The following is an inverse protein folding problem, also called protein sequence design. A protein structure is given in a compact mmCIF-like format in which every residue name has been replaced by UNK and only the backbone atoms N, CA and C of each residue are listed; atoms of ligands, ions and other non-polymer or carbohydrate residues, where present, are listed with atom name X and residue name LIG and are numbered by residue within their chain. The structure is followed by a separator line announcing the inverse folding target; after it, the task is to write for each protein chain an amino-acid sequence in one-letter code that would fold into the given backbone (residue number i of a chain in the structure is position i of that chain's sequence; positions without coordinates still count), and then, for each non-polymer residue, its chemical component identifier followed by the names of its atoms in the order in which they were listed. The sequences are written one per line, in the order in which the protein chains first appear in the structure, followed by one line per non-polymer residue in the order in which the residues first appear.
data_IF_973631795099
#
_entry.id   IF_973631795099
#
_cell.length_a   1.000
_cell.length_b   1.000
_cell.length_c   1.000
_cell.angle_alpha   90.00
_cell.angle_beta   90.00
_cell.angle_gamma   90.00
#
_symmetry.space_group_name_H-M   'P 1'
#
loop_
_entity.id
_entity.type
_entity.pdbx_description
1 polymer ?
#
# COMPACT_ATOMS: atom_id res chain seq x y z
N UNK A 1 26.96 -11.42 -28.91
CA UNK A 1 25.39 -11.77 -28.57
C UNK A 1 24.96 -11.09 -27.03
N UNK A 2 24.58 -10.22 -26.93
CA UNK A 2 24.46 -9.01 -26.02
C UNK A 2 23.11 -8.95 -25.47
N UNK A 3 22.65 -9.20 -24.63
CA UNK A 3 22.28 -8.69 -23.04
C UNK A 3 20.74 -8.81 -23.28
N UNK A 4 20.34 -9.74 -22.20
CA UNK A 4 18.87 -9.34 -21.72
C UNK A 4 19.10 -8.94 -19.94
N UNK A 5 18.55 -7.76 -19.90
CA UNK A 5 18.57 -6.88 -18.93
C UNK A 5 17.24 -7.60 -17.79
N UNK A 6 17.63 -8.06 -17.01
CA UNK A 6 16.86 -8.33 -15.32
C UNK A 6 17.03 -7.09 -14.80
N UNK A 7 16.91 -5.64 -15.46
CA UNK A 7 16.45 -4.58 -14.25
C UNK A 7 15.54 -5.32 -13.18
N UNK A 8 16.12 -5.73 -12.10
CA UNK A 8 15.58 -6.04 -10.69
C UNK A 8 15.65 -4.48 -10.31
N UNK A 9 14.95 -4.04 -10.07
CA UNK A 9 15.33 -2.64 -9.96
C UNK A 9 15.22 -3.34 -7.76
N UNK A 10 16.61 -2.66 -7.47
CA UNK A 10 16.67 -2.63 -6.54
C UNK A 10 15.67 -1.29 -5.39
N UNK A 11 14.87 -1.36 -5.43
CA UNK A 11 13.96 -0.49 -4.82
C UNK A 11 14.01 -0.66 -3.34
N UNK A 12 15.55 0.30 -3.08
CA UNK A 12 15.93 0.37 -2.06
C UNK A 12 14.61 0.35 -0.76
N UNK A 13 14.85 -0.90 0.07
CA UNK A 13 14.35 -0.38 1.04
C UNK A 13 14.76 0.70 2.26
N UNK A 14 14.20 1.60 2.21
CA UNK A 14 15.33 2.86 2.90
C UNK A 14 15.35 1.92 4.27
N UNK A 15 16.68 2.07 4.90
CA UNK A 15 17.27 1.81 6.12
C UNK A 15 16.17 1.85 6.80
N UNK A 16 15.46 1.06 6.94
CA UNK A 16 14.36 0.95 8.58
C UNK A 16 14.90 0.13 9.48
N UNK A 17 15.68 0.49 10.38
CA UNK A 17 16.16 -0.28 11.31
C UNK A 17 15.17 -0.48 12.56
N UNK A 18 13.92 -0.62 12.48
CA UNK A 18 13.01 -0.66 13.27
C UNK A 18 12.39 -2.10 12.54
N UNK A 19 12.62 -3.47 13.01
CA UNK A 19 12.12 -4.43 12.69
C UNK A 19 11.16 -4.89 14.41
N UNK A 20 10.25 -5.05 14.14
CA UNK A 20 9.35 -5.73 15.82
C UNK A 20 9.17 -7.29 15.06
N UNK A 21 10.40 -7.81 15.63
CA UNK A 21 10.52 -9.13 15.97
C UNK A 21 8.74 -9.81 16.19
N UNK A 22 8.97 -11.22 15.46
CA UNK A 22 7.62 -12.01 16.36
C UNK A 22 7.75 -12.52 17.83
N UNK A 23 6.78 -12.43 17.92
CA UNK A 23 5.97 -12.44 19.81
C UNK A 23 5.69 -11.34 20.43
N UNK A 24 6.10 -9.99 19.62
CA UNK A 24 6.15 -8.43 20.53
C UNK A 24 4.66 -8.83 20.02
N UNK A 25 3.73 -8.03 20.98
CA UNK A 25 2.53 -7.81 21.46
C UNK A 25 2.57 -5.82 21.77
N UNK A 26 1.90 -4.78 20.67
CA UNK A 26 2.41 -3.56 20.79
C UNK A 26 0.95 -2.97 21.20
N UNK A 27 0.25 -2.42 22.16
CA UNK A 27 -0.69 -1.42 22.24
C UNK A 27 -0.33 -0.44 22.45
N UNK A 28 -0.81 0.81 21.84
CA UNK A 28 -0.41 2.12 22.10
C UNK A 28 -0.88 2.90 20.81
N UNK A 29 0.03 3.96 20.88
CA UNK A 29 0.42 4.89 19.26
C UNK A 29 2.03 4.70 18.63
N UNK A 30 1.85 4.58 18.07
CA UNK A 30 3.01 4.75 17.16
C UNK A 30 3.72 5.30 16.07
N UNK A 31 4.16 6.55 16.05
CA UNK A 31 4.63 7.19 15.11
C UNK A 31 6.04 7.27 15.06
N UNK A 32 6.34 6.59 13.85
CA UNK A 32 7.62 7.27 12.86
C UNK A 32 8.30 8.40 11.43
N UNK A 33 9.13 7.97 11.61
CA UNK A 33 9.70 8.43 10.31
C UNK A 33 10.57 7.77 9.54
N UNK A 34 10.84 7.39 8.57
CA UNK A 34 11.18 6.49 7.61
C UNK A 34 10.65 5.11 7.25
N UNK A 35 11.22 4.20 6.97
CA UNK A 35 10.60 2.58 6.38
C UNK A 35 10.54 1.49 7.82
N UNK A 36 9.55 1.53 8.25
CA UNK A 36 9.36 0.45 9.38
C UNK A 36 8.59 -0.99 8.68
N UNK A 37 9.39 -2.02 9.25
CA UNK A 37 8.63 -3.76 9.25
C UNK A 37 8.00 -4.23 10.73
N UNK A 38 7.02 -3.96 10.28
CA UNK A 38 6.19 -4.85 11.28
C UNK A 38 5.77 -6.17 11.11
N UNK A 39 6.58 -7.40 11.83
CA UNK A 39 6.23 -8.75 11.74
C UNK A 39 5.92 -9.34 13.31
N UNK A 40 4.78 -8.33 13.90
CA UNK A 40 4.38 -8.67 14.90
C UNK A 40 2.61 -8.26 15.25
N UNK A 41 2.15 -8.25 16.26
CA UNK A 41 0.62 -8.30 16.60
C UNK A 41 0.58 -6.59 16.97
N UNK A 42 0.23 -5.87 16.48
CA UNK A 42 -0.25 -4.53 16.65
C UNK A 42 -1.71 -3.39 16.72
N UNK A 43 -1.60 -3.47 17.97
CA UNK A 43 -2.93 -2.45 18.13
C UNK A 43 -2.97 -1.41 18.88
N UNK A 44 -3.66 -0.31 18.04
CA UNK A 44 -4.08 0.94 18.66
C UNK A 44 -3.78 1.87 17.27
N UNK A 45 -2.61 2.72 17.50
CA UNK A 45 -3.06 3.55 16.46
C UNK A 45 -1.60 3.75 15.68
N UNK A 46 -1.40 3.65 14.22
CA UNK A 46 0.25 4.24 13.55
C UNK A 46 0.06 5.31 12.35
N UNK A 47 1.07 6.46 13.01
CA UNK A 47 1.31 7.40 12.31
C UNK A 47 2.47 7.52 11.99
N UNK A 48 2.68 8.01 10.69
CA UNK A 48 4.09 7.84 9.79
C UNK A 48 3.71 8.79 7.85
N UNK A 49 4.52 9.58 7.73
CA UNK A 49 4.43 9.86 6.50
C UNK A 49 5.15 9.38 5.69
N UNK A 50 6.32 8.19 5.55
CA UNK A 50 7.09 7.19 4.66
C UNK A 50 6.39 5.99 4.25
N UNK A 51 6.87 4.65 4.47
CA UNK A 51 6.60 3.35 3.71
C UNK A 51 6.48 2.62 5.12
N UNK A 52 5.25 2.14 5.28
CA UNK A 52 5.16 1.21 6.09
C UNK A 52 4.27 -0.45 5.83
N UNK A 53 5.48 -1.35 5.86
CA UNK A 53 5.49 -2.41 5.44
C UNK A 53 5.32 -3.54 6.55
N UNK A 54 3.93 -4.28 6.43
CA UNK A 54 3.80 -5.31 7.20
C UNK A 54 3.88 -6.72 6.93
N UNK A 55 4.33 -7.46 7.40
CA UNK A 55 4.80 -8.77 7.38
C UNK A 55 3.44 -9.59 7.17
N UNK A 56 4.13 -11.38 6.74
CA UNK A 56 3.09 -12.40 6.19
C UNK A 56 2.49 -12.43 7.71
N UNK A 57 3.15 -12.48 9.08
CA UNK A 57 2.73 -12.72 9.86
C UNK A 57 2.39 -11.82 10.90
N UNK A 58 2.44 -10.71 10.36
CA UNK A 58 1.94 -9.85 11.37
C UNK A 58 0.03 -9.71 11.11
N UNK A 59 0.16 -9.22 12.55
CA UNK A 59 -1.59 -9.19 12.41
C UNK A 59 -1.39 -7.71 12.73
N UNK A 60 -2.31 -6.41 12.65
CA UNK A 60 -2.32 -5.41 12.88
C UNK A 60 -3.64 -5.00 12.97
N UNK A 61 -4.28 -4.61 14.47
CA UNK A 61 -5.37 -3.84 14.76
C UNK A 61 -5.83 -2.64 14.93
N UNK A 62 -5.66 -1.54 14.10
CA UNK A 62 -5.00 -0.61 14.48
C UNK A 62 -5.55 0.84 13.34
N UNK A 63 -5.44 2.03 13.42
CA UNK A 63 -5.66 2.79 12.84
C UNK A 63 -4.44 3.58 12.08
N UNK A 64 -4.18 3.27 10.89
CA UNK A 64 -3.05 3.24 10.14
C UNK A 64 -2.96 4.80 9.76
N UNK A 65 -2.42 5.64 9.76
CA UNK A 65 -1.95 6.72 8.64
C UNK A 65 -0.53 6.92 8.30
N UNK A 66 -0.50 6.30 6.83
CA UNK A 66 0.94 6.57 5.99
C UNK A 66 1.03 7.22 4.87
N UNK A 67 2.23 7.41 4.37
CA UNK A 67 2.55 7.66 2.90
C UNK A 67 2.29 6.71 2.10
N UNK A 68 2.92 5.66 2.30
CA UNK A 68 2.77 4.57 1.35
C UNK A 68 2.94 2.83 2.46
N UNK A 69 1.92 2.05 2.16
CA UNK A 69 2.13 0.64 2.91
C UNK A 69 1.78 0.13 1.71
N UNK A 70 2.46 -0.99 2.33
CA UNK A 70 2.99 -2.57 1.34
C UNK A 70 2.67 -3.86 2.48
N UNK A 71 1.64 -4.22 2.09
CA UNK A 71 0.12 -5.17 2.72
C UNK A 71 0.86 -6.39 2.71
N UNK A 72 1.75 -7.42 3.29
CA UNK A 72 1.70 -9.06 3.10
C UNK A 72 0.92 -10.00 3.81
N UNK A 73 0.30 -9.40 5.17
CA UNK A 73 -0.28 -10.06 6.37
C UNK A 73 -1.54 -9.59 6.15
N UNK A 74 -2.27 -9.90 7.75
CA UNK A 74 -3.43 -9.41 7.72
C UNK A 74 -3.32 -8.03 8.43
N UNK A 75 -4.21 -7.22 8.06
CA UNK A 75 -4.75 -5.77 9.08
C UNK A 75 -6.31 -5.76 8.74
N UNK A 76 -6.28 -5.40 10.19
CA UNK A 76 -8.18 -5.41 10.37
C UNK A 76 -7.87 -3.87 10.97
N UNK A 77 -8.95 -2.78 10.27
CA UNK A 77 -8.95 -1.35 10.63
C UNK A 77 -9.45 -0.23 9.88
N UNK A 78 -9.16 0.99 9.98
CA UNK A 78 -9.17 1.87 9.43
C UNK A 78 -7.38 2.16 8.81
N UNK A 79 -7.30 1.96 7.62
CA UNK A 79 -6.25 2.52 6.63
C UNK A 79 -6.40 3.59 5.56
N UNK A 80 -5.18 4.90 6.35
CA UNK A 80 -5.35 6.15 5.57
C UNK A 80 -3.86 6.21 4.74
N UNK A 81 -3.81 6.05 3.65
CA UNK A 81 -3.05 6.35 3.00
C UNK A 81 -2.79 7.29 2.10
N UNK A 82 -1.89 8.68 2.16
CA UNK A 82 -2.02 9.57 1.80
C UNK A 82 -1.22 9.28 -0.18
N UNK A 83 -0.11 8.23 -0.46
CA UNK A 83 0.70 8.60 -1.69
C UNK A 83 -0.22 6.77 -2.40
N UNK A 84 -0.12 6.25 -1.78
CA UNK A 84 -0.33 4.42 -2.44
C UNK A 84 -0.69 3.45 -1.86
N UNK A 85 -1.21 2.48 -1.88
CA UNK A 85 -1.55 0.86 -1.31
C UNK A 85 -0.99 -0.21 -1.41
N UNK A 86 -0.52 -1.18 -1.85
CA UNK A 86 0.24 -2.23 -2.41
C UNK A 86 -0.44 -3.17 -1.40
N UNK A 87 -0.84 -4.10 -1.58
CA UNK A 87 -1.09 -5.27 -1.59
C UNK A 87 -0.92 -6.40 -2.19
N UNK A 88 0.13 -7.15 -1.44
CA UNK A 88 1.14 -8.09 -2.21
C UNK A 88 0.46 -9.38 -1.72
N UNK A 89 0.59 -10.56 -2.43
CA UNK A 89 0.18 -12.24 -2.45
C UNK A 89 -0.08 -12.59 -0.39
N UNK A 90 -1.39 -13.16 -0.29
CA UNK A 90 -1.89 -13.91 0.91
C UNK A 90 -2.57 -12.46 1.75
N UNK A 91 -2.51 -10.96 1.20
CA UNK A 91 -2.59 -10.21 2.29
C UNK A 91 -4.07 -10.43 2.66
N UNK A 92 -4.62 -9.99 3.65
CA UNK A 92 -5.67 -10.10 4.24
C UNK A 92 -6.22 -9.00 4.63
N UNK A 93 -6.88 -7.66 4.54
CA UNK A 93 -7.66 -6.59 4.89
C UNK A 93 -9.32 -6.49 5.46
N UNK A 94 -9.44 -5.91 6.38
CA UNK A 94 -10.57 -6.05 6.73
C UNK A 94 -10.83 -4.83 7.25
N UNK A 95 -11.86 -3.80 6.94
CA UNK A 95 -11.65 -2.33 7.51
C UNK A 95 -11.94 -1.47 5.96
N UNK A 96 -11.88 -0.43 6.68
CA UNK A 96 -12.22 0.85 5.89
C UNK A 96 -10.59 1.76 5.17
N UNK A 97 -10.69 1.90 3.76
CA UNK A 97 -9.06 2.12 3.51
C UNK A 97 -9.85 3.19 2.53
N UNK A 98 -8.97 4.14 3.41
CA UNK A 98 -8.67 5.49 2.46
C UNK A 98 -7.04 5.63 1.75
N UNK A 99 -7.48 5.30 0.26
CA UNK A 99 -5.83 6.05 -0.49
C UNK A 99 -6.46 6.71 -1.74
N UNK A 100 -5.67 7.26 -2.45
CA UNK A 100 -5.72 7.24 -3.64
C UNK A 100 -5.49 6.75 -4.91
N UNK A 101 -4.33 6.04 -4.31
CA UNK A 101 -4.02 4.78 -5.40
C UNK A 101 -4.10 3.86 -4.53
N UNK A 102 -4.79 2.14 -5.03
CA UNK A 102 -4.89 1.12 -4.73
C UNK A 102 -3.98 0.21 -5.85
N UNK A 103 -2.87 -0.46 -5.27
CA UNK A 103 -2.34 -1.83 -6.26
C UNK A 103 -2.77 -3.29 -5.54
N UNK A 104 -2.94 -3.92 -6.32
CA UNK A 104 -3.98 -5.44 -5.47
C UNK A 104 -3.06 -6.49 -6.26
N UNK A 105 -2.19 -7.55 -5.59
CA UNK A 105 -1.37 -8.46 -6.24
C UNK A 105 -2.65 -9.46 -6.15
N UNK A 106 -2.43 -10.94 -6.96
CA UNK A 106 -3.35 -11.86 -6.95
C UNK A 106 -3.29 -12.69 -5.86
N UNK A 107 -4.59 -13.16 -5.82
CA UNK A 107 -4.76 -14.00 -4.18
C UNK A 107 -4.83 -13.13 -2.93
N UNK A 108 -5.23 -11.56 -3.09
CA UNK A 108 -5.14 -10.96 -1.70
C UNK A 108 -7.00 -10.88 -1.82
N UNK A 109 -7.03 -10.81 -0.35
CA UNK A 109 -8.43 -10.55 0.29
C UNK A 109 -8.92 -9.17 1.07
N UNK A 110 -9.45 -8.31 -0.03
CA UNK A 110 -9.83 -7.36 0.90
C UNK A 110 -11.82 -7.78 1.12
N UNK A 111 -12.13 -7.10 2.87
CA UNK A 111 -13.32 -7.28 2.84
C UNK A 111 -13.99 -5.88 3.51
N UNK A 112 -14.23 -4.61 3.15
CA UNK A 112 -14.42 -3.49 3.50
C UNK A 112 -15.14 -2.01 3.07
N UNK A 113 -15.11 -1.22 3.32
CA UNK A 113 -15.18 0.13 2.38
C UNK A 113 -13.82 0.21 2.23
N UNK A 114 -13.72 0.95 0.66
CA UNK A 114 -12.42 1.60 0.11
C UNK A 114 -13.17 3.38 -0.26
N UNK A 115 -12.72 4.19 0.39
CA UNK A 115 -12.70 5.50 0.08
C UNK A 115 -11.34 6.18 -0.83
N UNK A 116 -11.66 6.98 -1.89
CA UNK A 116 -10.51 6.99 -2.59
C UNK A 116 -10.80 8.86 -2.90
N UNK A 117 -10.43 9.55 -2.47
CA UNK A 117 -10.46 10.92 -2.22
C UNK A 117 -9.84 11.47 -3.17
N UNK A 118 -9.44 10.90 -4.16
CA UNK A 118 -8.55 11.36 -5.42
C UNK A 118 -8.75 10.86 -6.58
N UNK A 119 -9.81 10.43 -6.69
CA UNK A 119 -10.81 9.90 -8.33
C UNK A 119 -11.05 11.40 -9.14
N UNK A 120 -10.17 12.34 -8.91
CA UNK A 120 -9.88 13.59 -9.88
C UNK A 120 -9.03 13.82 -10.74
N UNK A 121 -9.09 12.65 -11.89
CA UNK A 121 -8.03 12.25 -12.73
C UNK A 121 -8.59 12.49 -13.70
N UNK A 122 -9.68 13.12 -14.11
CA UNK A 122 -10.22 13.83 -15.87
C UNK A 122 -9.42 15.16 -15.83
N UNK A 123 -8.19 14.24 -16.11
CA UNK A 123 -7.41 15.75 -17.30
C UNK A 123 -6.41 14.55 -18.37
N UNK A 124 -6.88 14.37 -19.29
CA UNK A 124 -5.97 13.03 -19.80
C UNK A 124 -7.33 12.45 -21.24
N UNK A 125 -7.73 13.56 -21.90
CA UNK A 125 -8.16 12.81 -23.43
C UNK A 125 -9.43 13.08 -24.00
N UNK A 126 -9.14 15.00 -24.59
CA UNK A 126 -9.70 15.41 -25.53
C UNK A 126 -9.18 14.26 -27.00
N UNK A 127 -9.91 13.01 -27.03
CA UNK A 127 -9.59 12.87 -28.76
C UNK A 127 -10.69 13.56 -29.75
N UNK A 128 -9.87 14.13 -30.44
CA UNK A 128 -10.87 14.83 -31.29
C UNK A 128 -11.26 13.66 -32.40
N UNK A 129 -12.43 13.63 -32.72
CA UNK A 129 -12.87 12.42 -33.38
C UNK A 129 -12.40 12.92 -34.90
N UNK A 130 -11.53 11.70 -34.98
CA UNK A 130 -10.96 11.74 -36.24
C UNK A 130 -12.12 11.65 -37.39
N UNK A 131 -12.69 12.53 -37.97
CA UNK A 131 -13.50 12.43 -39.45
C UNK A 131 -13.20 11.77 -40.57
N UNK A 132 -13.42 10.66 -41.18
CA UNK A 132 -13.32 9.40 -41.80
C UNK A 132 -13.41 10.30 -43.05
N UNK A 133 -12.87 11.73 -43.73
CA UNK A 133 -13.27 11.57 -44.89
C UNK A 133 -12.91 10.67 -45.83
N UNK A 134 -13.73 10.20 -46.73
CA UNK A 134 -13.90 9.44 -47.51
C UNK A 134 -13.09 9.93 -49.59
N UNK A 135 -12.85 8.71 -49.67
CA UNK A 135 -12.50 8.45 -50.99
C UNK A 135 -13.32 9.30 -51.68
N UNK A 136 -12.98 10.15 -52.94
CA UNK A 136 -13.32 9.23 -53.90
C UNK A 136 -12.13 9.43 -55.21
#
# INVERSE_FOLDING_TARGET
MAMIQKRDDPMQAPAGDLLLGKGVEFDGKLTFAGTVRIDAKFTGSITTEDVLVVGEQARIDAQITCGTVIVHGEVNGDIKAKTSVELHHTARVRGDIETPSLSIEKGVVFQGSTRMPGAGGDRGGAVKPVTPAGTP
#
